data_IF_666358358284
#
_entry.id   IF_666358358284
#
_cell.length_a   1.000
_cell.length_b   1.000
_cell.length_c   1.000
_cell.angle_alpha   90.00
_cell.angle_beta   90.00
_cell.angle_gamma   90.00
#
_symmetry.space_group_name_H-M   'P 1'
#
loop_
_entity.id
_entity.type
_entity.pdbx_description
1 polymer ?
#
# COMPACT_ATOMS: atom_id res chain seq x y z
N UNK A 1 26.06 31.19 46.70
CA UNK A 1 26.43 30.92 44.92
C UNK A 1 25.75 29.72 44.52
N UNK A 2 26.14 27.99 45.26
CA UNK A 2 25.73 27.12 44.23
C UNK A 2 24.32 27.03 43.49
N UNK A 3 23.24 27.63 44.54
CA UNK A 3 21.72 27.70 43.60
C UNK A 3 21.58 28.36 42.90
N UNK A 4 22.27 29.68 42.72
CA UNK A 4 21.57 30.22 41.68
C UNK A 4 22.36 29.60 39.98
N UNK A 5 23.56 29.13 39.86
CA UNK A 5 23.70 28.26 38.85
C UNK A 5 23.18 27.13 38.72
N UNK A 6 22.03 26.97 39.19
CA UNK A 6 21.35 25.82 38.80
C UNK A 6 20.06 26.21 38.63
N UNK A 7 19.80 27.07 38.71
CA UNK A 7 18.34 28.16 38.43
C UNK A 7 18.93 28.66 36.79
N UNK A 8 20.38 29.08 36.21
CA UNK A 8 20.66 29.62 35.17
C UNK A 8 20.70 28.07 34.18
N UNK A 9 20.79 27.42 34.36
CA UNK A 9 21.20 26.38 33.62
C UNK A 9 19.43 25.85 33.02
N UNK A 10 18.60 25.64 34.04
CA UNK A 10 17.31 24.99 33.65
C UNK A 10 16.22 26.16 33.06
N UNK A 11 16.69 27.34 33.08
CA UNK A 11 16.45 28.42 32.53
C UNK A 11 16.81 28.33 30.49
N UNK A 12 17.84 28.41 30.74
CA UNK A 12 18.50 28.07 29.26
C UNK A 12 17.96 26.71 28.77
N UNK A 13 17.95 25.27 29.51
CA UNK A 13 17.61 24.76 28.76
C UNK A 13 15.85 24.55 28.47
N UNK A 14 14.98 25.20 29.11
CA UNK A 14 13.65 25.31 28.60
C UNK A 14 13.34 25.85 27.40
N UNK A 15 14.24 26.92 27.42
CA UNK A 15 14.33 28.34 25.97
C UNK A 15 14.89 27.20 24.88
N UNK A 16 15.73 26.46 25.06
CA UNK A 16 15.88 25.91 23.72
C UNK A 16 14.82 24.62 22.98
N UNK A 17 13.85 24.30 23.59
CA UNK A 17 13.40 23.20 23.68
C UNK A 17 11.80 23.99 22.68
N UNK A 18 11.77 25.59 22.87
CA UNK A 18 10.60 26.37 22.51
C UNK A 18 10.80 26.31 20.93
N UNK A 19 11.25 25.83 20.38
CA UNK A 19 11.61 26.94 18.93
C UNK A 19 11.71 25.43 17.67
N UNK A 20 11.43 24.36 18.22
CA UNK A 20 11.40 23.17 17.02
C UNK A 20 10.25 23.59 16.66
N UNK A 21 10.59 23.98 14.91
CA UNK A 21 9.25 24.20 14.32
C UNK A 21 8.11 23.17 14.45
N UNK A 22 6.76 23.57 14.30
CA UNK A 22 5.51 23.20 14.67
C UNK A 22 5.71 22.35 13.34
N UNK A 23 5.77 20.89 13.24
CA UNK A 23 5.53 20.30 11.89
C UNK A 23 3.70 20.44 11.63
N UNK A 24 3.54 20.83 9.97
CA UNK A 24 2.37 21.37 9.71
C UNK A 24 1.50 20.05 9.92
N UNK A 25 0.51 20.28 10.79
CA UNK A 25 -0.31 19.09 10.80
C UNK A 25 -1.47 19.12 9.63
N UNK A 26 -1.18 18.93 8.56
CA UNK A 26 -2.45 19.08 7.53
C UNK A 26 -2.16 17.67 6.95
N UNK A 27 -3.30 16.81 7.74
CA UNK A 27 -3.54 15.63 6.87
C UNK A 27 -5.13 15.84 6.21
N UNK A 28 -4.72 16.82 5.77
CA UNK A 28 -6.37 16.68 4.67
C UNK A 28 -6.47 15.52 3.84
N UNK A 29 -7.38 14.58 4.95
CA UNK A 29 -7.53 12.99 4.23
C UNK A 29 -8.23 13.09 2.93
N UNK A 30 -7.78 12.88 1.84
CA UNK A 30 -8.25 13.28 0.63
C UNK A 30 -9.09 12.01 0.34
N UNK A 31 -10.63 11.96 0.22
CA UNK A 31 -11.74 11.26 0.56
C UNK A 31 -11.46 10.47 -0.78
N UNK A 32 -10.82 11.36 -1.96
CA UNK A 32 -11.17 10.94 -3.81
C UNK A 32 -10.46 9.72 -4.11
N UNK A 33 -9.93 8.93 -3.29
CA UNK A 33 -9.64 7.62 -3.85
C UNK A 33 -10.86 6.54 -4.00
N UNK A 34 -11.75 6.79 -3.11
CA UNK A 34 -13.21 5.99 -3.33
C UNK A 34 -13.88 5.99 -4.05
N UNK A 35 -14.09 7.35 -5.01
CA UNK A 35 -15.45 7.48 -5.88
C UNK A 35 -14.52 6.84 -7.23
N UNK A 36 -13.20 7.19 -7.44
CA UNK A 36 -12.70 6.32 -8.86
C UNK A 36 -12.89 4.44 -8.58
N UNK A 37 -12.49 4.13 -7.89
CA UNK A 37 -12.61 2.61 -7.43
C UNK A 37 -14.35 2.05 -7.32
N UNK A 38 -15.17 2.86 -7.35
CA UNK A 38 -16.68 2.68 -6.92
C UNK A 38 -17.01 2.73 -8.30
N UNK A 39 -16.72 3.38 -9.09
CA UNK A 39 -16.99 4.12 -10.29
C UNK A 39 -16.64 2.81 -11.56
N UNK A 40 -14.77 2.29 -11.16
CA UNK A 40 -14.52 1.49 -11.83
C UNK A 40 -15.34 0.14 -11.57
N UNK A 41 -15.71 -0.25 -10.47
CA UNK A 41 -16.35 -2.04 -10.03
C UNK A 41 -17.62 -1.75 -11.03
N UNK A 42 -18.25 -0.71 -10.63
CA UNK A 42 -19.27 -0.32 -11.89
C UNK A 42 -19.27 -1.01 -13.34
N UNK A 43 -18.29 -0.45 -14.21
CA UNK A 43 -18.05 -0.71 -14.94
C UNK A 43 -17.94 -2.43 -15.48
N UNK A 44 -16.88 -2.53 -14.52
CA UNK A 44 -16.72 -4.03 -14.65
C UNK A 44 -17.55 -5.12 -14.44
N UNK A 45 -18.33 -4.51 -13.27
CA UNK A 45 -20.09 -5.45 -13.02
C UNK A 45 -20.98 -5.19 -14.33
N UNK A 46 -21.18 -4.17 -14.87
CA UNK A 46 -21.99 -3.66 -15.92
C UNK A 46 -21.02 -5.27 -17.39
N UNK A 47 -19.75 -4.38 -17.50
CA UNK A 47 -19.09 -6.17 -18.38
C UNK A 47 -18.93 -7.16 -18.35
N UNK A 48 -19.52 -7.54 -17.07
CA UNK A 48 -19.22 -9.03 -16.49
C UNK A 48 -21.19 -9.54 -16.86
N UNK A 49 -22.23 -8.79 -16.05
CA UNK A 49 -23.07 -8.89 -16.44
C UNK A 49 -23.36 -8.57 -18.19
N UNK A 50 -23.12 -8.03 -18.67
CA UNK A 50 -23.30 -8.44 -20.32
C UNK A 50 -22.58 -9.72 -21.26
N UNK A 51 -21.45 -10.25 -20.62
CA UNK A 51 -20.27 -11.32 -21.00
C UNK A 51 -21.61 -12.59 -20.27
N UNK A 52 -21.97 -12.13 -19.11
CA UNK A 52 -22.96 -13.74 -18.58
C UNK A 52 -24.60 -13.83 -19.52
N UNK A 53 -24.73 -12.42 -19.89
CA UNK A 53 -25.90 -12.28 -20.86
C UNK A 53 -25.61 -13.04 -22.29
N UNK A 54 -24.62 -12.60 -22.47
CA UNK A 54 -24.00 -12.78 -23.77
C UNK A 54 -24.01 -14.69 -23.92
N UNK A 55 -23.29 -15.66 -22.33
CA UNK A 55 -23.29 -16.36 -22.53
C UNK A 55 -24.31 -17.57 -22.05
N UNK A 56 -25.49 -16.99 -21.49
CA UNK A 56 -27.02 -17.63 -21.08
C UNK A 56 -28.09 -17.61 -21.95
N UNK A 57 -27.94 -16.44 -23.20
CA UNK A 57 -28.82 -16.19 -24.07
C UNK A 57 -28.74 -17.23 -24.89
N UNK A 58 -27.89 -18.12 -25.31
CA UNK A 58 -27.64 -18.58 -26.82
C UNK A 58 -28.18 -20.49 -26.20
N UNK A 59 -27.86 -20.19 -24.62
CA UNK A 59 -28.32 -21.27 -23.62
C UNK A 59 -30.08 -22.05 -24.11
N UNK A 60 -30.64 -20.37 -23.87
CA UNK A 60 -32.15 -20.93 -23.84
C UNK A 60 -33.09 -21.08 -24.91
N UNK A 61 -31.98 -20.35 -26.09
CA UNK A 61 -32.88 -20.42 -27.16
C UNK A 61 -32.06 -21.70 -28.08
N UNK A 62 -31.93 -22.55 -27.83
CA UNK A 62 -31.40 -23.72 -28.01
C UNK A 62 -32.73 -24.98 -27.65
N UNK A 63 -33.58 -24.32 -27.12
CA UNK A 63 -34.70 -25.37 -26.70
C UNK A 63 -35.37 -26.30 -27.66
N UNK A 64 -35.29 -26.74 -29.28
CA UNK A 64 -35.86 -27.69 -29.95
C UNK A 64 -34.59 -28.83 -29.96
N UNK A 65 -34.68 -29.76 -28.42
CA UNK A 65 -34.25 -30.92 -28.02
C UNK A 65 -32.87 -31.72 -28.46
N UNK A 66 -32.21 -30.88 -27.34
CA UNK A 66 -30.66 -31.42 -26.83
C UNK A 66 -30.85 -31.50 -25.18
N UNK A 67 -29.95 -32.57 -24.82
CA UNK A 67 -30.03 -32.77 -23.21
C UNK A 67 -28.74 -31.56 -22.46
N UNK A 68 -29.04 -31.07 -21.68
CA UNK A 68 -28.41 -30.46 -20.50
C UNK A 68 -27.89 -31.08 -19.36
N UNK A 69 -26.81 -30.45 -18.49
CA UNK A 69 -26.19 -30.72 -17.14
C UNK A 69 -25.34 -31.56 -16.87
N UNK A 70 -25.03 -32.56 -17.56
CA UNK A 70 -23.49 -33.47 -17.37
C UNK A 70 -22.71 -34.35 -18.44
N UNK A 71 -23.54 -34.22 -19.95
CA UNK A 71 -23.36 -35.33 -20.75
C UNK A 71 -21.72 -35.42 -21.75
N UNK A 72 -21.64 -34.22 -22.19
CA UNK A 72 -20.30 -34.45 -23.03
C UNK A 72 -20.11 -32.95 -23.46
N UNK A 73 -18.94 -33.00 -22.89
CA UNK A 73 -17.60 -32.04 -23.41
C UNK A 73 -17.79 -30.60 -23.55
N UNK A 74 -17.31 -30.10 -22.25
CA UNK A 74 -16.95 -28.35 -21.92
C UNK A 74 -15.40 -28.25 -22.88
N UNK A 75 -15.71 -28.78 -24.40
CA UNK A 75 -14.17 -28.39 -25.36
C UNK A 75 -13.90 -27.52 -25.61
N UNK A 76 -12.96 -27.36 -26.07
CA UNK A 76 -12.81 -25.51 -26.92
C UNK A 76 -13.65 -25.54 -28.38
N UNK A 77 -14.02 -26.54 -28.48
CA UNK A 77 -14.81 -26.33 -29.68
C UNK A 77 -15.90 -25.99 -29.43
N UNK A 78 -16.96 -25.81 -28.62
CA UNK A 78 -18.42 -25.03 -28.87
C UNK A 78 -17.80 -23.72 -28.55
N UNK A 79 -16.33 -23.15 -28.41
CA UNK A 79 -16.40 -21.31 -28.78
C UNK A 79 -15.97 -21.57 -29.86
N UNK A 80 -15.51 -22.09 -30.57
CA UNK A 80 -14.95 -22.36 -31.61
C UNK A 80 -16.62 -22.40 -32.79
N UNK A 81 -17.26 -23.12 -32.36
CA UNK A 81 -18.62 -23.42 -33.18
C UNK A 81 -19.71 -22.26 -33.15
N UNK A 82 -19.60 -21.63 -32.32
CA UNK A 82 -19.83 -20.12 -31.94
C UNK A 82 -19.99 -19.37 -32.23
N UNK A 83 -18.31 -18.94 -32.13
CA UNK A 83 -17.65 -18.23 -32.61
C UNK A 83 -17.81 -18.01 -34.22
N UNK A 84 -18.13 -18.82 -34.76
CA UNK A 84 -18.06 -19.05 -36.24
C UNK A 84 -19.38 -18.59 -36.80
N UNK A 85 -20.62 -18.86 -36.44
CA UNK A 85 -21.90 -18.59 -36.12
C UNK A 85 -21.94 -16.84 -36.26
N UNK A 86 -21.46 -16.32 -35.03
CA UNK A 86 -21.26 -14.89 -35.14
C UNK A 86 -20.72 -13.87 -36.48
N UNK A 87 -21.36 -12.83 -36.77
CA UNK A 87 -20.86 -11.73 -37.76
C UNK A 87 -19.47 -11.51 -37.51
N UNK A 88 -18.85 -11.13 -38.67
CA UNK A 88 -17.86 -10.87 -38.59
C UNK A 88 -17.83 -9.35 -37.67
N UNK A 89 -18.26 -8.54 -37.73
CA UNK A 89 -18.19 -7.06 -37.36
C UNK A 89 -18.60 -7.29 -35.68
N UNK A 90 -19.28 -8.58 -35.24
CA UNK A 90 -19.25 -8.64 -33.53
C UNK A 90 -18.51 -9.92 -33.20
N UNK A 91 -17.59 -10.37 -33.96
CA UNK A 91 -16.47 -10.69 -33.75
C UNK A 91 -15.28 -9.83 -33.16
N UNK A 92 -15.28 -8.63 -34.11
CA UNK A 92 -14.37 -7.49 -33.96
C UNK A 92 -14.49 -6.60 -32.64
N UNK A 93 -15.94 -6.58 -32.62
CA UNK A 93 -16.76 -5.65 -31.47
C UNK A 93 -15.84 -6.41 -30.10
N UNK A 94 -16.18 -7.76 -30.08
CA UNK A 94 -15.88 -8.47 -28.76
C UNK A 94 -14.69 -8.76 -28.63
N UNK A 95 -13.32 -8.52 -29.99
CA UNK A 95 -12.19 -8.83 -29.17
C UNK A 95 -11.74 -6.85 -29.06
N UNK A 96 -12.09 -6.25 -29.07
CA UNK A 96 -11.47 -5.05 -28.99
C UNK A 96 -12.17 -4.32 -27.26
N UNK A 97 -13.63 -4.72 -26.83
CA UNK A 97 -13.79 -5.26 -25.54
C UNK A 97 -13.04 -5.69 -24.69
N UNK A 98 -12.61 -7.02 -25.26
CA UNK A 98 -11.86 -7.53 -24.20
C UNK A 98 -10.26 -6.94 -24.26
N UNK A 99 -9.95 -6.77 -25.07
CA UNK A 99 -8.61 -5.76 -25.50
C UNK A 99 -8.68 -4.60 -24.01
N UNK A 100 -9.60 -3.99 -24.66
CA UNK A 100 -10.18 -2.32 -23.72
C UNK A 100 -9.97 -2.77 -22.22
N UNK A 101 -11.01 -4.01 -21.67
CA UNK A 101 -10.92 -4.17 -20.61
C UNK A 101 -9.00 -4.75 -19.81
N UNK A 102 -8.10 -5.04 -20.53
CA UNK A 102 -7.50 -5.92 -20.37
C UNK A 102 -6.20 -4.33 -20.34
N UNK A 103 -6.32 -3.62 -21.08
CA UNK A 103 -5.67 -2.28 -21.12
C UNK A 103 -5.78 -1.63 -19.89
N UNK A 104 -7.18 -1.41 -19.85
CA UNK A 104 -8.02 -0.47 -18.20
C UNK A 104 -6.80 -1.40 -17.10
N UNK A 105 -7.13 -3.14 -16.64
CA UNK A 105 -6.58 -4.19 -15.74
C UNK A 105 -5.20 -3.75 -15.63
N UNK A 106 -4.30 -3.52 -16.93
CA UNK A 106 -3.22 -3.24 -16.86
C UNK A 106 -3.03 -1.71 -16.79
N UNK A 107 -3.61 -0.54 -17.19
CA UNK A 107 -3.28 1.20 -15.84
C UNK A 107 -3.56 0.67 -14.82
N UNK A 108 -4.87 0.16 -14.16
CA UNK A 108 -4.84 0.44 -13.06
C UNK A 108 -3.77 -0.37 -12.08
N UNK A 109 -3.19 -1.96 -12.42
CA UNK A 109 -1.81 -2.50 -11.57
C UNK A 109 -0.90 -1.50 -11.82
N UNK A 110 -0.62 -1.43 -13.24
CA UNK A 110 0.47 -0.13 -13.87
C UNK A 110 1.13 1.04 -12.20
N UNK A 111 -0.52 1.65 -12.26
CA UNK A 111 -0.70 2.88 -11.07
C UNK A 111 -0.11 2.47 -9.82
N UNK A 112 -0.57 1.52 -9.52
CA UNK A 112 -0.55 0.42 -7.82
C UNK A 112 1.23 1.01 -7.80
N UNK A 113 1.88 -0.28 -8.89
CA UNK A 113 3.28 -0.41 -8.45
C UNK A 113 3.78 1.07 -8.94
N UNK A 114 3.39 2.22 -9.58
CA UNK A 114 4.35 3.39 -9.57
C UNK A 114 3.97 4.56 -8.24
N UNK A 115 3.28 4.36 -7.68
CA UNK A 115 2.85 4.55 -5.92
C UNK A 115 3.75 4.19 -4.55
N UNK A 116 4.33 3.03 -5.41
CA UNK A 116 4.73 2.05 -4.25
C UNK A 116 6.91 2.72 -4.64
N UNK A 117 7.04 3.07 -5.68
CA UNK A 117 7.97 3.59 -5.95
C UNK A 117 8.03 5.46 -5.40
N UNK A 118 7.08 5.46 -5.36
CA UNK A 118 7.25 7.16 -4.95
C UNK A 118 7.52 7.55 -3.53
N UNK A 119 7.69 6.27 -2.59
CA UNK A 119 7.43 6.41 -1.31
C UNK A 119 9.28 6.26 -0.85
N UNK A 120 9.60 5.45 -1.95
CA UNK A 120 10.78 5.15 -1.99
C UNK A 120 11.73 6.15 -2.07
N UNK A 121 11.54 7.58 -2.86
CA UNK A 121 12.57 8.42 -3.73
C UNK A 121 12.41 9.69 -2.41
N UNK A 122 11.64 9.50 -1.45
CA UNK A 122 11.81 10.71 -0.14
C UNK A 122 12.31 9.99 0.80
N UNK A 123 13.33 8.72 0.78
CA UNK A 123 14.11 8.28 1.80
C UNK A 123 15.03 9.40 2.16
N UNK A 124 14.97 9.73 3.45
CA UNK A 124 16.05 10.27 3.89
C UNK A 124 17.64 9.97 3.96
N UNK A 125 18.25 10.40 3.08
CA UNK A 125 19.45 9.64 2.76
C UNK A 125 20.22 9.24 4.42
N UNK A 126 21.16 8.39 4.27
CA UNK A 126 22.00 7.75 5.75
C UNK A 126 23.10 8.87 6.28
N UNK A 127 23.34 10.10 5.47
CA UNK A 127 24.28 11.52 5.67
C UNK A 127 23.13 12.22 6.40
N UNK A 128 21.55 12.56 6.28
CA UNK A 128 21.01 13.34 6.61
C UNK A 128 20.71 13.09 8.10
N UNK A 129 20.62 11.12 8.36
CA UNK A 129 20.81 10.99 10.15
C UNK A 129 21.85 10.88 10.63
N UNK A 130 22.99 11.25 10.17
CA UNK A 130 24.05 11.64 11.05
C UNK A 130 24.21 13.02 11.53
N UNK A 131 22.77 13.51 11.99
CA UNK A 131 22.55 14.75 13.23
C UNK A 131 23.42 13.98 14.55
N UNK A 132 24.46 14.58 14.63
CA UNK A 132 25.84 14.73 16.05
C UNK A 132 25.00 13.65 17.05
N UNK A 133 26.24 12.77 16.57
CA UNK A 133 26.44 11.77 17.53
C UNK A 133 26.53 12.15 19.03
N UNK A 134 26.23 12.47 19.80
CA UNK A 134 26.52 13.10 21.41
C UNK A 134 26.93 12.06 22.34
N UNK A 135 26.29 10.76 21.58
CA UNK A 135 26.69 9.53 23.09
C UNK A 135 26.31 8.49 21.82
N UNK A 136 27.12 7.64 22.26
CA UNK A 136 27.12 6.16 21.61
C UNK A 136 25.88 5.80 21.72
N UNK A 137 25.51 5.28 20.74
CA UNK A 137 23.95 4.77 19.92
C UNK A 137 24.08 3.54 19.37
N UNK A 138 23.35 2.41 19.50
CA UNK A 138 23.56 1.12 18.44
C UNK A 138 22.38 1.67 17.15
N UNK A 139 23.26 0.54 16.33
CA UNK A 139 22.07 0.29 14.93
C UNK A 139 20.64 0.41 15.51
N UNK A 140 19.67 -0.02 16.76
CA UNK A 140 18.81 -0.50 16.54
C UNK A 140 18.27 0.61 17.30
N UNK A 141 19.20 1.61 18.04
CA UNK A 141 18.32 3.09 18.44
C UNK A 141 18.16 3.91 17.46
N UNK A 142 19.04 3.74 16.38
CA UNK A 142 19.02 4.70 15.26
C UNK A 142 17.51 4.34 14.10
N UNK A 143 17.70 2.97 14.12
CA UNK A 143 16.33 2.35 13.49
C UNK A 143 15.07 2.80 14.28
N UNK A 144 14.85 2.71 15.70
CA UNK A 144 13.84 3.15 16.20
C UNK A 144 13.83 4.95 16.05
N UNK A 145 14.71 5.81 16.25
CA UNK A 145 14.59 7.28 15.84
C UNK A 145 14.09 7.79 14.72
N UNK A 146 14.37 6.61 13.19
CA UNK A 146 13.77 6.86 12.44
C UNK A 146 12.52 6.51 12.06
N UNK A 147 12.03 5.42 13.23
CA UNK A 147 10.37 5.47 13.29
C UNK A 147 9.53 6.37 14.00
N UNK A 148 10.29 7.09 14.91
CA UNK A 148 10.12 8.39 15.31
C UNK A 148 9.75 9.07 14.16
N UNK A 149 10.76 9.71 13.68
CA UNK A 149 10.34 10.81 12.70
C UNK A 149 9.14 10.79 11.54
N UNK A 150 9.28 8.89 10.87
CA UNK A 150 8.41 8.65 9.89
C UNK A 150 7.00 8.50 9.77
N UNK A 151 6.76 7.87 10.87
CA UNK A 151 5.98 6.95 11.76
C UNK A 151 5.59 5.53 11.41
N UNK A 152 5.46 5.52 9.93
CA UNK A 152 5.47 4.38 9.23
C UNK A 152 6.43 4.20 8.00
N UNK A 153 6.70 2.73 8.01
CA UNK A 153 8.23 2.81 7.14
C UNK A 153 8.01 1.12 6.59
N UNK A 154 8.90 0.92 5.51
CA UNK A 154 8.46 -0.28 4.89
C UNK A 154 9.95 -0.56 5.33
N UNK A 155 10.13 -1.92 5.48
CA UNK A 155 11.43 -3.33 5.18
C UNK A 155 12.54 -2.67 4.57
N UNK A 156 12.33 -2.75 3.14
CA UNK A 156 13.33 -2.36 2.31
C UNK A 156 14.54 -1.09 2.64
N UNK A 157 13.33 -0.05 3.04
CA UNK A 157 13.49 1.55 3.53
C UNK A 157 14.71 1.08 4.49
N UNK A 158 14.70 -0.02 5.94
CA UNK A 158 15.30 -0.50 6.88
C UNK A 158 17.12 -0.32 6.08
N UNK A 159 16.45 -2.14 5.50
CA UNK A 159 17.39 -2.43 4.95
C UNK A 159 18.49 -1.95 3.90
N UNK A 160 18.23 -0.61 3.17
CA UNK A 160 19.14 -0.06 2.34
C UNK A 160 19.45 1.43 3.35
N UNK A 161 18.44 2.04 4.46
CA UNK A 161 19.03 2.98 4.57
C UNK A 161 20.74 2.58 5.55
N UNK A 162 20.60 0.99 6.39
CA UNK A 162 21.32 0.48 7.05
C UNK A 162 22.78 -0.01 6.60
N UNK A 163 22.39 -0.76 5.18
CA UNK A 163 23.10 -1.19 4.49
C UNK A 163 23.21 -2.47 4.38
N UNK A 164 22.08 -3.55 5.29
CA UNK A 164 22.11 -4.49 6.25
C UNK A 164 21.10 -5.64 5.35
N UNK A 165 21.09 -6.96 5.04
CA UNK A 165 20.08 -7.52 4.92
C UNK A 165 18.74 -7.88 5.64
N UNK A 166 17.89 -7.70 4.28
CA UNK A 166 15.88 -7.96 4.82
C UNK A 166 16.14 -8.61 5.90
N UNK A 167 16.63 -10.04 6.17
CA UNK A 167 16.61 -10.65 7.39
C UNK A 167 16.98 -10.03 8.90
N UNK A 168 17.90 -9.63 8.49
CA UNK A 168 18.71 -8.60 9.84
C UNK A 168 17.70 -7.75 10.19
N UNK A 169 17.64 -6.84 9.40
CA UNK A 169 16.20 -5.52 9.09
C UNK A 169 14.65 -6.18 10.34
N UNK A 170 14.66 -7.58 9.52
CA UNK A 170 13.21 -8.05 10.27
C UNK A 170 13.63 -8.49 11.46
N UNK A 171 14.59 -8.90 11.82
CA UNK A 171 14.88 -9.33 13.19
C UNK A 171 14.96 -7.75 14.08
N UNK A 172 15.18 -6.98 13.39
CA UNK A 172 15.53 -6.06 14.28
C UNK A 172 14.11 -5.77 14.23
N UNK A 173 13.23 -5.27 13.65
CA UNK A 173 12.05 -5.42 13.55
C UNK A 173 10.89 -6.07 14.73
N UNK A 174 11.45 -7.26 14.79
CA UNK A 174 10.58 -8.21 15.87
C UNK A 174 10.87 -8.10 16.91
N UNK A 175 12.20 -7.55 16.92
CA UNK A 175 13.07 -7.13 18.59
C UNK A 175 12.05 -5.85 19.25
N UNK A 176 12.05 -4.97 18.17
CA UNK A 176 11.14 -3.89 18.82
C UNK A 176 9.64 -3.93 18.74
N UNK A 177 8.52 -4.75 17.88
CA UNK A 177 7.47 -5.59 18.20
C UNK A 177 7.27 -6.40 19.14
N UNK A 178 8.44 -6.69 19.74
CA UNK A 178 8.31 -7.49 20.90
C UNK A 178 8.58 -6.82 22.16
N UNK A 179 9.09 -5.26 22.09
CA UNK A 179 9.05 -4.36 23.17
C UNK A 179 7.02 -3.64 22.83
N UNK A 180 6.77 -3.52 22.24
CA UNK A 180 5.71 -3.24 21.71
C UNK A 180 5.55 -1.60 21.44
N UNK A 181 6.50 -1.27 20.75
CA UNK A 181 7.16 -0.45 20.10
C UNK A 181 6.38 -0.18 19.04
N UNK A 182 6.90 -1.21 17.87
CA UNK A 182 6.20 -0.89 16.41
C UNK A 182 5.51 -1.93 16.62
N UNK A 183 4.20 -2.00 15.39
CA UNK A 183 3.43 -2.94 14.44
C UNK A 183 3.97 -3.29 13.11
N UNK A 184 3.77 -4.45 13.10
CA UNK A 184 3.96 -5.60 12.08
C UNK A 184 2.72 -5.63 10.73
N UNK A 185 2.57 -5.20 9.42
CA UNK A 185 1.66 -5.24 8.90
C UNK A 185 2.20 -5.97 7.84
N UNK A 186 1.79 -7.19 7.12
CA UNK A 186 1.77 -8.13 6.11
C UNK A 186 0.69 -7.36 4.80
N UNK A 187 1.19 -6.35 4.09
CA UNK A 187 -0.12 -6.32 3.13
C UNK A 187 -0.14 -7.71 1.90
N UNK A 188 -0.89 -7.73 1.31
CA UNK A 188 -1.49 -8.50 0.01
C UNK A 188 -0.07 -8.79 -0.83
N UNK A 189 0.72 -7.23 -1.13
CA UNK A 189 1.93 -7.42 -2.40
C UNK A 189 2.28 -6.47 -1.76
N UNK A 190 3.90 -6.86 -1.82
CA UNK A 190 4.98 -6.13 -1.47
C UNK A 190 5.98 -6.34 -0.26
N UNK A 191 6.46 -5.31 0.11
CA UNK A 191 7.24 -5.75 1.37
C UNK A 191 6.49 -5.08 2.85
N UNK A 192 6.86 -5.64 3.91
CA UNK A 192 5.97 -5.59 5.42
C UNK A 192 6.00 -4.01 5.52
N UNK A 193 4.59 -3.80 5.56
CA UNK A 193 4.69 -2.14 6.53
C UNK A 193 5.06 -2.14 7.85
N UNK A 194 5.66 -1.22 8.74
CA UNK A 194 5.89 -1.52 10.13
C UNK A 194 5.44 -0.04 10.82
N UNK A 195 4.81 -0.11 11.90
CA UNK A 195 4.50 1.06 11.88
C UNK A 195 4.52 1.67 13.23
N UNK A 196 4.89 2.98 13.78
CA UNK A 196 5.14 3.05 15.21
C UNK A 196 3.85 3.04 16.57
N UNK A 197 3.81 2.31 17.20
CA UNK A 197 3.15 2.33 18.57
C UNK A 197 2.53 3.07 19.53
N UNK A 198 2.17 4.65 19.22
CA UNK A 198 2.21 5.34 19.68
C UNK A 198 1.15 5.27 21.36
N UNK A 199 1.91 5.47 22.42
CA UNK A 199 1.65 5.23 23.63
C UNK A 199 0.36 6.76 23.99
N UNK A 200 -0.46 6.34 24.06
CA UNK A 200 -1.60 7.45 23.61
C UNK A 200 -1.54 8.39 25.14
N UNK A 201 -0.78 7.67 26.33
CA UNK A 201 -0.38 8.23 27.47
C UNK A 201 0.38 9.43 27.63
N UNK A 202 1.09 10.61 27.05
CA UNK A 202 2.04 11.51 27.23
C UNK A 202 1.75 12.33 26.33
N UNK A 203 0.43 12.64 25.93
CA UNK A 203 -0.06 13.87 25.08
C UNK A 203 -1.06 14.79 25.92
N UNK A 204 -1.66 13.71 27.20
CA UNK A 204 -2.56 14.92 28.16
C UNK A 204 -1.73 15.95 28.96
N UNK A 205 -0.24 15.96 29.25
CA UNK A 205 0.45 16.65 30.68
C UNK A 205 1.56 18.11 29.26
N UNK A 206 0.86 18.46 28.77
CA UNK A 206 1.36 20.24 28.08
C UNK A 206 0.19 20.79 27.61
N UNK A 207 -1.32 20.61 28.22
CA UNK A 207 -2.33 21.41 28.18
C UNK A 207 -1.92 22.54 29.80
#
# INVERSE_FOLDING_TARGET
MKKEKNNLEKSLVKKKFSTLPSFPENLGKRKKSSIIKTMLATILLIALVHTVIQFIIPQISSSENLPGISGQVTGVSWFSDTYSKISPTSRILILVQWLAVLILAGFYLGKGILNLKKETKNIPSKSEIKVKKIKPETDLDLVYKLFQKEKILRLEIISKTFGVTDKVSMEWCKILESGKLIKISYPLVGDPKIELIQKDGEKEKKK
#
